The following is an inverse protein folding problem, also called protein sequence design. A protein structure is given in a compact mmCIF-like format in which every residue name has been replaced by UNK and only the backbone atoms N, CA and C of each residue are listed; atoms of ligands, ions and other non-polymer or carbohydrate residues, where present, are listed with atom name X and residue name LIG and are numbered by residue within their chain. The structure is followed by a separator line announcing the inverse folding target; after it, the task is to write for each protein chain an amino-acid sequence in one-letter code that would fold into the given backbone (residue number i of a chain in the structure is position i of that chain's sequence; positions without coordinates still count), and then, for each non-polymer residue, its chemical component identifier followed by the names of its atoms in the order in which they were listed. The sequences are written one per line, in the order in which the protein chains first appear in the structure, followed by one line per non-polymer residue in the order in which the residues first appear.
data_IF_021518226924
#
_entry.id   IF_021518226924
#
_cell.length_a   1.000
_cell.length_b   1.000
_cell.length_c   1.000
_cell.angle_alpha   90.00
_cell.angle_beta   90.00
_cell.angle_gamma   90.00
#
_symmetry.space_group_name_H-M   'P 1'
#
loop_
_entity.id
_entity.type
_entity.pdbx_description
1 polymer ?
#
# COMPACT_ATOMS: atom_id res chain seq x y z
N UNK A 1 -17.75 -48.99 -11.81
CA UNK A 1 -16.65 -48.18 -10.97
C UNK A 1 -16.10 -47.04 -11.15
N UNK A 2 -14.49 -47.88 -12.63
CA UNK A 2 -13.78 -46.67 -12.51
C UNK A 2 -14.33 -45.19 -13.41
N UNK A 3 -15.03 -45.39 -14.30
CA UNK A 3 -15.92 -44.11 -14.93
C UNK A 3 -16.31 -43.13 -13.83
N UNK A 4 -16.79 -43.82 -12.93
CA UNK A 4 -17.46 -43.08 -11.70
C UNK A 4 -16.41 -42.07 -11.19
N UNK A 5 -15.49 -42.73 -10.57
CA UNK A 5 -14.83 -42.24 -9.64
C UNK A 5 -13.89 -41.59 -10.76
N UNK A 6 -13.68 -41.77 -11.78
CA UNK A 6 -13.06 -40.46 -12.54
C UNK A 6 -13.67 -39.21 -12.80
N UNK A 7 -15.33 -39.34 -13.24
CA UNK A 7 -15.73 -38.36 -12.97
C UNK A 7 -15.60 -37.17 -11.60
N UNK A 8 -15.98 -37.98 -10.67
CA UNK A 8 -15.34 -37.51 -9.06
C UNK A 8 -14.29 -36.46 -9.23
N UNK A 9 -13.39 -37.14 -9.22
CA UNK A 9 -12.04 -36.56 -8.88
C UNK A 9 -12.04 -35.47 -10.29
N UNK A 10 -12.33 -35.26 -11.08
CA UNK A 10 -12.76 -34.33 -12.42
C UNK A 10 -13.32 -33.02 -11.53
N UNK A 11 -14.34 -33.71 -11.68
CA UNK A 11 -15.67 -32.33 -10.54
C UNK A 11 -14.59 -31.82 -9.02
N UNK A 12 -14.00 -32.87 -8.32
CA UNK A 12 -13.15 -32.36 -7.37
C UNK A 12 -12.19 -31.03 -7.41
N UNK A 13 -11.30 -31.45 -8.82
CA UNK A 13 -10.57 -30.77 -9.08
C UNK A 13 -10.93 -29.38 -10.10
N UNK A 14 -11.67 -29.93 -10.58
CA UNK A 14 -12.72 -28.21 -11.22
C UNK A 14 -13.31 -27.49 -10.02
N UNK A 15 -13.72 -27.91 -8.82
CA UNK A 15 -14.20 -27.54 -7.61
C UNK A 15 -12.66 -26.57 -6.80
N UNK A 16 -11.74 -27.11 -6.44
CA UNK A 16 -10.67 -26.79 -6.15
C UNK A 16 -10.23 -25.56 -7.16
N UNK A 17 -9.76 -25.73 -8.37
CA UNK A 17 -9.32 -25.01 -8.86
C UNK A 17 -10.39 -23.15 -9.10
N UNK A 18 -11.92 -23.34 -9.13
CA UNK A 18 -12.75 -22.26 -8.98
C UNK A 18 -12.63 -22.01 -7.79
N UNK A 19 -12.16 -22.26 -6.42
CA UNK A 19 -11.74 -21.91 -5.05
C UNK A 19 -10.55 -20.83 -5.23
N UNK A 20 -9.46 -21.34 -5.77
CA UNK A 20 -8.42 -20.71 -6.09
C UNK A 20 -8.21 -19.24 -7.04
N UNK A 21 -9.41 -19.59 -7.97
CA UNK A 21 -9.31 -18.42 -8.67
C UNK A 21 -10.25 -17.52 -8.27
N UNK A 22 -11.27 -17.55 -6.84
CA UNK A 22 -12.02 -16.31 -6.60
C UNK A 22 -11.14 -16.09 -4.97
N UNK A 23 -9.80 -16.27 -4.76
CA UNK A 23 -9.00 -16.47 -3.71
C UNK A 23 -8.44 -14.71 -3.86
N UNK A 24 -8.49 -14.60 -5.09
CA UNK A 24 -7.96 -13.01 -5.58
C UNK A 24 -9.31 -12.34 -5.06
N UNK A 25 -9.03 -11.36 -4.35
CA UNK A 25 -10.17 -10.38 -3.78
C UNK A 25 -10.06 -9.50 -4.89
N UNK A 26 -10.80 -8.70 -5.11
CA UNK A 26 -11.24 -7.25 -5.99
C UNK A 26 -10.19 -6.56 -5.97
N UNK A 27 -8.96 -6.42 -5.93
CA UNK A 27 -7.75 -6.21 -5.80
C UNK A 27 -6.14 -6.59 -6.37
N UNK A 28 -6.64 -7.45 -7.26
CA UNK A 28 -5.11 -7.91 -8.22
C UNK A 28 -4.93 -6.73 -8.97
N UNK A 29 -4.64 -5.74 -7.89
CA UNK A 29 -3.77 -4.78 -9.07
C UNK A 29 -2.41 -5.49 -9.68
N UNK A 30 -2.58 -5.39 -11.39
CA UNK A 30 -1.28 -6.16 -11.90
C UNK A 30 -0.20 -5.06 -11.73
N UNK A 31 0.96 -5.15 -12.10
CA UNK A 31 2.20 -4.44 -12.01
C UNK A 31 1.78 -2.93 -12.85
N UNK A 32 0.80 -3.54 -14.17
CA UNK A 32 0.59 -2.84 -14.97
C UNK A 32 -0.70 -2.06 -14.29
N UNK A 33 -1.20 -1.86 -13.28
CA UNK A 33 -2.00 -0.91 -13.07
C UNK A 33 -1.70 0.42 -12.65
N UNK A 34 -0.69 0.13 -12.12
CA UNK A 34 0.21 1.04 -12.20
C UNK A 34 1.52 2.11 -12.62
N UNK A 35 1.78 0.69 -13.38
CA UNK A 35 3.13 0.33 -14.50
C UNK A 35 3.08 0.51 -15.43
N UNK A 36 3.39 0.88 -16.92
CA UNK A 36 3.93 0.96 -18.44
C UNK A 36 4.91 -0.11 -18.50
N UNK A 37 4.73 -1.40 -18.76
CA UNK A 37 5.51 -2.35 -19.64
C UNK A 37 6.61 -1.71 -20.29
N UNK A 38 5.46 -0.96 -21.70
CA UNK A 38 6.42 -0.59 -22.77
C UNK A 38 7.40 1.08 -22.46
N UNK A 39 7.30 0.83 -21.42
CA UNK A 39 7.96 2.63 -21.47
C UNK A 39 8.07 2.91 -20.28
N UNK A 40 8.56 1.87 -19.58
CA UNK A 40 8.54 1.97 -17.99
C UNK A 40 10.55 2.69 -17.98
N UNK A 41 10.61 4.07 -17.73
CA UNK A 41 11.57 4.85 -17.21
C UNK A 41 11.47 6.11 -16.84
N UNK A 42 11.46 6.28 -15.64
CA UNK A 42 11.49 7.33 -14.59
C UNK A 42 10.03 7.46 -14.28
N UNK A 43 9.75 9.08 -14.94
CA UNK A 43 8.08 9.88 -14.69
C UNK A 43 7.39 8.75 -15.46
N UNK A 44 8.02 8.03 -16.68
CA UNK A 44 6.72 7.15 -18.11
C UNK A 44 6.87 5.91 -17.41
N UNK A 45 6.93 5.20 -16.31
CA UNK A 45 6.87 4.01 -15.50
C UNK A 45 5.36 3.74 -14.69
N UNK A 46 4.85 5.33 -14.72
CA UNK A 46 4.02 5.03 -13.67
C UNK A 46 2.63 5.18 -14.99
N UNK A 47 1.20 4.91 -15.13
CA UNK A 47 0.41 4.34 -16.15
C UNK A 47 -0.57 5.22 -15.42
N UNK A 48 -0.61 5.36 -14.77
CA UNK A 48 -1.58 6.46 -13.73
C UNK A 48 -1.27 8.12 -14.20
N UNK A 49 -2.61 8.66 -15.09
CA UNK A 49 -2.51 10.26 -14.67
C UNK A 49 -2.65 10.60 -13.47
N UNK A 50 -1.23 11.14 -13.42
CA UNK A 50 -1.63 11.79 -11.32
C UNK A 50 -2.54 12.84 -11.39
N UNK A 51 -3.52 12.83 -10.55
CA UNK A 51 -4.22 14.28 -9.98
C UNK A 51 -3.44 15.28 -9.29
N UNK A 52 -3.30 16.21 -10.54
CA UNK A 52 -2.33 17.81 -10.23
C UNK A 52 -3.01 18.85 -9.72
N UNK A 53 -4.77 18.88 -9.81
CA UNK A 53 -5.95 20.27 -9.44
C UNK A 53 -6.28 19.95 -8.30
N UNK A 54 -5.75 18.62 -7.59
CA UNK A 54 -6.57 18.87 -5.84
C UNK A 54 -5.31 19.66 -5.17
N UNK A 55 -6.28 20.61 -4.20
CA UNK A 55 -5.42 21.83 -3.37
C UNK A 55 -4.42 20.78 -2.29
N UNK A 56 -3.32 20.84 -2.97
CA UNK A 56 -2.34 20.18 -2.45
C UNK A 56 -1.13 21.18 -3.30
N UNK A 57 -0.15 21.63 -2.37
CA UNK A 57 0.44 22.95 -3.22
C UNK A 57 1.95 22.46 -3.81
N UNK A 58 2.01 21.40 -3.76
CA UNK A 58 3.30 20.92 -4.83
C UNK A 58 3.35 19.84 -5.95
N UNK A 59 2.38 20.59 -6.24
CA UNK A 59 1.99 19.38 -7.58
C UNK A 59 2.75 20.58 -9.08
N UNK A 60 4.06 19.42 -9.65
CA UNK A 60 3.83 19.78 -11.04
C UNK A 60 5.51 18.55 -11.19
N UNK A 61 4.73 17.57 -12.32
CA UNK A 61 5.20 16.64 -12.87
C UNK A 61 5.48 15.44 -12.38
N UNK A 62 5.75 14.06 -12.78
CA UNK A 62 6.17 12.48 -11.90
C UNK A 62 7.39 12.77 -11.20
N UNK A 63 7.95 13.11 -10.92
CA UNK A 63 8.99 13.20 -10.48
C UNK A 63 8.63 11.86 -9.09
N UNK A 64 9.55 11.06 -8.90
CA UNK A 64 9.29 10.35 -7.50
C UNK A 64 9.84 11.00 -6.26
N UNK A 65 8.83 11.91 -5.84
CA UNK A 65 9.21 12.78 -4.47
C UNK A 65 7.79 12.83 -4.07
N UNK A 66 7.81 12.95 -2.39
CA UNK A 66 7.09 12.91 -1.62
C UNK A 66 5.53 13.55 -2.43
N UNK A 67 5.16 14.30 -3.50
CA UNK A 67 4.16 14.73 -4.07
C UNK A 67 3.75 13.74 -5.11
N UNK A 68 4.70 13.40 -5.93
CA UNK A 68 4.26 12.29 -7.07
C UNK A 68 3.68 11.12 -6.61
N UNK A 69 4.38 10.60 -5.47
CA UNK A 69 3.73 9.31 -4.81
C UNK A 69 2.56 9.63 -4.49
N UNK A 70 1.98 10.40 -3.84
CA UNK A 70 0.70 11.01 -3.87
C UNK A 70 -0.54 11.69 -4.59
N UNK A 71 0.50 12.38 -5.34
CA UNK A 71 -0.02 12.67 -7.09
C UNK A 71 -0.87 11.22 -7.65
N UNK A 72 0.31 9.99 -7.64
CA UNK A 72 -0.46 8.81 -8.03
C UNK A 72 -1.15 8.22 -7.85
N UNK A 73 -0.98 7.59 -6.14
CA UNK A 73 -2.15 7.11 -5.56
C UNK A 73 -3.27 8.27 -5.41
N UNK A 74 -3.76 9.39 -5.44
CA UNK A 74 -4.91 10.18 -5.92
C UNK A 74 -5.51 10.09 -7.32
N UNK A 75 -4.78 9.71 -8.43
CA UNK A 75 -5.10 9.85 -9.46
C UNK A 75 -6.20 8.53 -9.63
N UNK A 76 -6.27 8.06 -9.01
CA UNK A 76 -7.19 6.56 -8.79
C UNK A 76 -8.04 6.41 -7.00
N UNK A 77 -7.68 7.06 -6.28
CA UNK A 77 -8.25 7.02 -5.00
C UNK A 77 -8.58 8.39 -4.91
N UNK A 78 -9.64 9.56 -5.70
CA UNK A 78 -9.52 10.38 -5.42
C UNK A 78 -11.26 10.52 -5.80
N UNK A 79 -11.69 11.33 -5.12
CA UNK A 79 -13.26 11.50 -5.17
C UNK A 79 -14.13 11.70 -6.72
N UNK A 80 -13.66 11.77 -7.04
CA UNK A 80 -14.59 12.07 -8.97
C UNK A 80 -14.53 10.90 -9.60
N UNK A 81 -13.39 10.49 -9.76
CA UNK A 81 -13.47 8.99 -10.36
C UNK A 81 -12.48 7.33 -9.76
N UNK A 82 -12.18 7.01 -10.40
CA UNK A 82 -10.99 5.60 -9.52
C UNK A 82 -11.63 4.36 -9.31
N UNK A 83 -11.05 3.63 -8.21
CA UNK A 83 -11.40 2.66 -7.53
C UNK A 83 -12.42 2.86 -6.17
N UNK A 84 -11.56 3.85 -5.16
CA UNK A 84 -12.22 3.46 -3.89
C UNK A 84 -11.52 5.11 -3.47
N UNK A 85 -12.58 5.70 -3.05
CA UNK A 85 -12.22 7.22 -2.93
C UNK A 85 -11.29 7.09 -1.18
N UNK A 86 -10.19 7.98 -0.75
CA UNK A 86 -9.50 8.21 0.38
C UNK A 86 -9.97 9.39 0.55
N UNK A 87 -10.64 9.74 1.67
CA UNK A 87 -10.97 11.17 2.06
C UNK A 87 -10.12 11.85 3.09
N UNK A 88 -9.54 12.33 2.29
CA UNK A 88 -8.04 13.31 2.97
C UNK A 88 -8.32 14.44 4.42
N UNK A 89 -9.96 14.35 5.09
CA UNK A 89 -10.16 15.31 6.13
C UNK A 89 -10.55 14.24 7.01
N UNK A 90 -10.82 12.95 6.97
CA UNK A 90 -10.74 11.57 7.87
C UNK A 90 -10.02 11.05 7.94
N UNK A 91 -8.97 10.79 7.03
CA UNK A 91 -7.59 10.22 7.02
C UNK A 91 -6.13 11.54 7.73
N UNK A 92 -5.04 10.64 7.38
CA UNK A 92 -3.99 10.72 8.11
C UNK A 92 -3.82 12.34 6.97
N UNK A 93 -3.08 13.58 7.28
CA UNK A 93 -2.38 14.20 6.15
C UNK A 93 -1.60 13.28 5.50
N UNK A 94 -0.90 13.45 4.30
CA UNK A 94 -0.17 13.41 3.56
C UNK A 94 0.21 14.37 2.90
N UNK A 95 1.89 14.22 2.58
CA UNK A 95 2.93 15.82 1.96
C UNK A 95 3.10 16.19 3.11
N UNK A 96 3.14 16.17 4.08
CA UNK A 96 3.44 17.06 6.00
C UNK A 96 4.65 16.30 6.30
N UNK A 97 5.47 17.14 6.78
CA UNK A 97 6.91 16.69 7.72
C UNK A 97 5.64 16.29 9.21
N UNK A 98 6.22 15.04 9.70
CA UNK A 98 5.05 14.92 11.07
C UNK A 98 5.67 15.86 12.39
N UNK A 99 5.19 16.15 13.04
CA UNK A 99 5.50 17.27 14.09
C UNK A 99 5.11 16.64 15.54
N UNK A 100 4.34 16.03 15.86
CA UNK A 100 3.13 15.32 16.83
C UNK A 100 3.83 14.10 17.01
N UNK A 101 4.64 13.07 16.39
CA UNK A 101 4.72 11.83 16.07
C UNK A 101 5.59 11.32 16.04
N UNK A 102 6.67 10.75 16.42
CA UNK A 102 8.07 10.15 15.71
C UNK A 102 7.12 9.25 15.22
N UNK A 103 7.41 9.31 13.79
CA UNK A 103 7.61 8.27 12.49
C UNK A 103 9.01 8.33 12.62
N UNK A 104 8.89 7.13 12.34
CA UNK A 104 10.17 6.22 11.88
C UNK A 104 10.88 6.65 10.41
N UNK A 105 12.13 7.34 10.51
CA UNK A 105 12.41 7.46 9.27
C UNK A 105 12.32 6.93 8.03
N UNK A 106 12.25 5.69 8.01
CA UNK A 106 11.94 4.57 7.01
C UNK A 106 10.99 4.43 6.45
N UNK A 107 10.00 5.22 6.86
CA UNK A 107 8.96 5.15 6.65
C UNK A 107 7.87 6.87 6.13
N UNK A 108 8.64 7.80 6.38
CA UNK A 108 9.07 8.79 5.45
C UNK A 108 9.92 9.23 3.76
N UNK A 109 8.91 9.67 3.08
CA UNK A 109 10.13 10.29 2.17
C UNK A 109 9.68 11.11 1.99
N UNK A 110 11.09 11.90 1.48
CA UNK A 110 11.95 13.03 1.33
C UNK A 110 11.52 14.17 2.63
N UNK A 111 11.51 13.09 3.85
CA UNK A 111 10.72 13.96 5.48
C UNK A 111 9.43 14.00 5.44
N UNK A 112 8.71 13.35 4.12
CA UNK A 112 7.28 13.61 4.90
C UNK A 112 6.66 12.47 4.47
N UNK A 113 5.25 12.55 5.45
CA UNK A 113 4.33 11.25 5.48
C UNK A 113 3.34 10.91 4.49
N UNK A 114 3.08 10.37 3.80
CA UNK A 114 2.89 10.19 2.22
C UNK A 114 1.76 8.50 2.34
N UNK A 115 1.14 7.98 1.15
CA UNK A 115 0.06 7.25 0.85
C UNK A 115 1.54 5.69 1.88
N UNK A 116 2.34 5.92 0.99
CA UNK A 116 3.45 5.10 1.09
C UNK A 116 4.27 4.68 2.94
N UNK A 117 3.67 5.41 3.29
CA UNK A 117 3.98 5.82 5.19
C UNK A 117 3.18 4.60 5.27
N UNK A 118 1.63 3.95 5.01
CA UNK A 118 1.18 3.61 5.93
C UNK A 118 1.06 2.13 4.63
N UNK A 119 0.77 2.34 3.44
CA UNK A 119 0.30 1.14 2.33
C UNK A 119 2.25 1.26 1.25
N UNK A 120 2.26 -0.53 1.50
CA UNK A 120 3.17 -1.01 0.41
C UNK A 120 2.72 -1.52 -0.62
N UNK A 121 2.58 -1.04 -1.74
CA UNK A 121 2.17 -1.93 -2.86
C UNK A 121 3.24 -2.41 -3.65
N UNK A 122 4.03 -3.11 -2.83
CA UNK A 122 5.26 -3.52 -3.95
C UNK A 122 6.17 -4.36 -2.86
N UNK A 123 6.08 -6.04 -2.76
CA UNK A 123 5.24 -6.76 -4.32
C UNK A 123 3.98 -7.33 -4.09
N UNK A 124 3.15 -5.95 -3.71
CA UNK A 124 1.59 -6.10 -3.42
C UNK A 124 1.34 -6.77 -1.99
N UNK A 125 1.98 -6.62 -0.91
CA UNK A 125 2.40 -7.23 0.04
C UNK A 125 0.96 -8.12 0.54
N UNK A 126 0.74 -8.90 1.44
CA UNK A 126 -0.48 -9.37 1.15
C UNK A 126 -1.07 -9.15 2.53
N UNK A 127 -0.36 -8.08 3.28
CA UNK A 127 -1.42 -7.28 4.78
C UNK A 127 -2.26 -7.33 4.26
N UNK A 128 -3.10 -6.85 5.17
CA UNK A 128 -4.76 -6.08 5.35
C UNK A 128 -4.67 -4.81 4.59
N UNK A 129 -5.24 -4.60 3.07
CA UNK A 129 -5.19 -3.55 2.59
C UNK A 129 -3.45 -2.70 2.66
N UNK A 130 -2.76 -3.65 2.09
CA UNK A 130 -1.28 -3.50 1.76
C UNK A 130 -0.63 -2.36 2.78
N UNK A 131 -1.18 -3.17 4.01
CA UNK A 131 -0.45 -2.19 5.15
C UNK A 131 1.04 -2.84 5.57
N UNK A 132 2.46 -1.60 5.86
CA UNK A 132 3.16 -2.04 6.12
C UNK A 132 3.65 -2.73 7.07
N UNK A 133 2.28 -3.39 8.19
CA UNK A 133 2.51 -3.67 9.11
C UNK A 133 1.23 -4.81 9.18
N UNK A 134 1.57 -6.27 9.25
CA UNK A 134 0.66 -7.27 9.20
C UNK A 134 -0.09 -6.88 10.56
N UNK A 135 -1.64 -6.48 10.43
CA UNK A 135 -2.48 -6.34 11.58
C UNK A 135 -3.54 -7.82 11.25
N UNK A 136 -3.43 -9.03 11.04
CA UNK A 136 -4.03 -10.10 10.88
C UNK A 136 -5.22 -10.09 10.30
N UNK A 137 -6.20 -10.94 10.16
CA UNK A 137 -7.47 -10.96 9.62
C UNK A 137 -8.37 -9.62 9.25
N UNK A 138 -8.93 -9.17 8.58
CA UNK A 138 -9.62 -8.27 8.40
C UNK A 138 -9.36 -6.67 8.94
N UNK A 139 -8.07 -6.32 9.99
CA UNK A 139 -7.91 -6.02 10.38
C UNK A 139 -7.64 -5.89 11.86
N UNK A 140 -7.75 -7.11 12.24
CA UNK A 140 -8.20 -7.24 13.82
C UNK A 140 -7.32 -6.48 14.75
N UNK A 141 -5.71 -6.50 14.66
CA UNK A 141 -4.84 -6.03 15.03
C UNK A 141 -4.22 -4.63 15.17
N UNK A 142 -5.03 -3.58 14.68
CA UNK A 142 -4.96 -2.45 14.07
C UNK A 142 -4.26 -1.65 14.96
N UNK A 143 -4.65 -1.75 16.40
CA UNK A 143 -3.38 -1.07 17.14
C UNK A 143 -2.24 -1.40 17.20
N UNK A 144 -1.78 -2.10 16.51
CA UNK A 144 -0.31 -2.54 16.75
C UNK A 144 0.52 -2.05 15.41
N UNK A 145 -0.30 -1.84 14.44
CA UNK A 145 0.21 -0.67 13.30
C UNK A 145 0.23 0.75 13.76
N UNK A 146 -0.89 1.15 14.59
CA UNK A 146 -1.17 2.95 15.33
C UNK A 146 0.14 2.98 15.63
N UNK A 147 0.61 1.57 16.55
CA UNK A 147 1.73 2.11 17.97
C UNK A 147 3.00 2.49 16.98
N UNK A 148 3.35 2.03 16.25
CA UNK A 148 4.47 2.31 15.50
C UNK A 148 4.81 3.85 15.36
N UNK A 149 4.04 4.58 15.49
CA UNK A 149 4.24 5.86 15.38
C UNK A 149 3.71 6.48 16.71
N UNK A 150 2.48 6.30 17.37
CA UNK A 150 2.08 6.31 18.32
C UNK A 150 1.87 5.20 19.58
N UNK A 151 3.00 5.05 20.04
CA UNK A 151 3.23 3.90 21.24
C UNK A 151 2.56 4.66 22.76
N UNK A 152 2.65 6.46 22.70
CA UNK A 152 2.06 7.05 23.70
C UNK A 152 0.14 7.16 23.51
N UNK A 153 -0.20 6.89 23.15
CA UNK A 153 -1.54 6.45 22.67
C UNK A 153 -2.23 5.08 23.09
N UNK A 154 -1.14 3.98 22.72
CA UNK A 154 -1.30 2.72 23.01
C UNK A 154 -0.93 1.98 24.15
N UNK A 155 -1.96 1.29 24.79
CA UNK A 155 -1.55 0.38 25.95
C UNK A 155 -0.16 -0.62 25.91
N UNK A 156 0.22 -0.75 27.24
CA UNK A 156 1.95 -1.28 27.23
C UNK A 156 1.77 -2.88 26.49
N UNK A 157 0.66 -3.58 26.18
CA UNK A 157 0.91 -4.52 25.32
C UNK A 157 0.52 -4.81 23.93
N UNK A 158 -0.01 -3.73 23.29
CA UNK A 158 0.28 -3.50 22.32
C UNK A 158 1.63 -2.66 21.75
N UNK A 159 1.87 -1.47 22.66
CA UNK A 159 3.71 -1.37 22.48
C UNK A 159 4.50 -2.58 22.07
N UNK A 160 4.34 -3.42 23.43
CA UNK A 160 5.27 -4.43 22.94
C UNK A 160 5.07 -5.64 21.83
N UNK A 161 3.79 -5.90 21.58
CA UNK A 161 3.35 -6.56 19.86
C UNK A 161 4.04 -5.43 19.11
N UNK A 162 3.73 -4.09 18.93
CA UNK A 162 4.44 -3.69 18.06
C UNK A 162 6.16 -3.32 17.48
N UNK A 163 6.54 -3.55 18.75
CA UNK A 163 8.07 -3.23 18.73
C UNK A 163 8.30 -4.93 18.27
N UNK A 164 7.83 -6.16 18.33
CA UNK A 164 8.12 -6.72 17.82
C UNK A 164 7.79 -7.61 16.67
N UNK A 165 6.49 -6.90 15.95
CA UNK A 165 6.20 -6.74 14.41
C UNK A 165 6.97 -6.20 13.84
N UNK A 166 7.35 -6.67 12.61
CA UNK A 166 8.50 -6.42 11.05
C UNK A 166 7.74 -5.29 10.66
N UNK A 167 8.16 -3.82 10.11
CA UNK A 167 7.77 -3.50 9.11
C UNK A 167 8.14 -3.60 7.97
N UNK A 168 6.90 -4.16 6.93
CA UNK A 168 7.33 -4.93 5.60
C UNK A 168 7.19 -3.71 4.60
N UNK A 169 8.08 -2.69 5.08
CA UNK A 169 8.47 -1.42 3.79
C UNK A 169 9.43 -2.50 2.81
N UNK A 170 9.23 -2.07 1.33
CA UNK A 170 10.09 -2.25 0.56
C UNK A 170 11.55 -1.33 0.47
N UNK A 171 12.62 -2.27 0.61
CA UNK A 171 13.95 -2.01 0.85
C UNK A 171 14.49 -1.02 -0.20
N UNK A 172 13.86 -1.46 -1.15
CA UNK A 172 13.93 -0.40 -2.55
C UNK A 172 12.92 0.96 -2.47
N UNK A 173 12.33 1.01 -1.68
CA UNK A 173 11.71 2.27 -1.70
C UNK A 173 11.88 3.01 -0.45
N UNK A 174 12.53 2.06 0.70
CA UNK A 174 13.09 3.21 1.88
C UNK A 174 14.14 2.00 2.41
N UNK A 175 15.57 3.45 2.66
CA UNK A 175 15.45 4.21 2.94
C UNK A 175 16.21 4.72 1.30
N UNK A 176 15.84 5.13 0.52
CA UNK A 176 16.27 5.85 -0.80
C UNK A 176 16.76 7.03 0.07
N UNK A 177 18.11 7.06 0.59
CA UNK A 177 18.78 8.46 1.17
C UNK A 177 19.30 7.91 -0.32
N UNK A 178 19.54 9.33 -1.27
CA UNK A 178 20.69 9.26 -2.22
C UNK A 178 21.90 9.38 -1.63
N UNK A 179 22.47 8.38 -1.53
CA UNK A 179 23.96 9.03 -1.83
C UNK A 179 24.30 8.92 -2.25
N UNK A 180 24.42 10.29 -2.28
CA UNK A 180 25.23 12.04 -2.73
C UNK A 180 26.92 10.77 -3.46
N UNK A 181 27.08 10.98 -4.59
CA UNK A 181 28.05 10.69 -5.11
C UNK A 181 29.53 11.44 -4.41
#
# INVERSE_FOLDING_TARGET
MRKLVFLICLLALIALGAATAFAEGPHDMDCMDCHHTHYAKADYAIGVTPKTDLENPARSRMAMTSAGIDATCLGCHNEDEGIMPVNLSTTHPTGVKPTYTPVPSELLWEGKFTCVSCHNPHPSNANYKYLIVPTGDEGGDMGVFCAKCHPDQSDKMTVGASAQTAITSDPNVAPIVRVQP
#
